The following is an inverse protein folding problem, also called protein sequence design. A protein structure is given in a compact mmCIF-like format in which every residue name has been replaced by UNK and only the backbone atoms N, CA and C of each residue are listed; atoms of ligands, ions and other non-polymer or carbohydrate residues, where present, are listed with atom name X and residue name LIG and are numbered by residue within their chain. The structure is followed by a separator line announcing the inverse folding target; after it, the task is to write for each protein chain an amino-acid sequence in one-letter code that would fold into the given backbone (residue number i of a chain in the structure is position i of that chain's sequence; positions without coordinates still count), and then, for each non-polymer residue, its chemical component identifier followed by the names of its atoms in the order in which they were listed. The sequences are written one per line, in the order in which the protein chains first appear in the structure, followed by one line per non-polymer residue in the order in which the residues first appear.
data_IF_933385597029
#
_entry.id   IF_933385597029
#
_cell.length_a   1.000
_cell.length_b   1.000
_cell.length_c   1.000
_cell.angle_alpha   90.00
_cell.angle_beta   90.00
_cell.angle_gamma   90.00
#
_symmetry.space_group_name_H-M   'P 1'
#
loop_
_entity.id
_entity.type
_entity.pdbx_description
1 polymer ?
#
# COMPACT_ATOMS: atom_id res chain seq x y z
N UNK A 1 5.67 71.39 16.63
CA UNK A 1 4.86 69.85 16.72
C UNK A 1 6.02 68.94 16.29
N UNK A 2 6.06 67.77 16.92
CA UNK A 2 7.01 66.68 16.98
C UNK A 2 7.49 65.69 16.19
N UNK A 3 8.27 66.04 15.96
CA UNK A 3 9.10 64.72 14.85
C UNK A 3 9.14 63.50 15.61
N UNK A 4 8.39 62.58 14.79
CA UNK A 4 8.24 61.23 15.77
C UNK A 4 9.19 60.32 15.10
N UNK A 5 9.76 59.91 15.71
CA UNK A 5 11.49 59.13 15.60
C UNK A 5 10.33 57.65 15.20
N UNK A 6 10.42 57.68 13.89
CA UNK A 6 9.95 55.73 13.76
C UNK A 6 10.63 55.12 14.40
N UNK A 7 10.56 54.33 15.18
CA UNK A 7 11.73 52.58 15.79
C UNK A 7 11.46 51.96 14.92
N UNK A 8 12.34 50.72 13.98
CA UNK A 8 11.65 49.66 13.70
C UNK A 8 11.45 48.53 14.59
N UNK A 9 10.17 48.15 14.21
CA UNK A 9 9.57 47.10 14.84
C UNK A 9 9.94 45.72 14.16
N UNK A 10 11.42 45.53 14.81
CA UNK A 10 11.66 44.32 14.46
C UNK A 10 10.44 42.88 15.59
N UNK A 11 9.70 42.24 15.24
CA UNK A 11 8.98 41.51 15.53
C UNK A 11 9.57 40.38 15.05
N UNK A 12 11.08 39.77 15.36
CA UNK A 12 11.61 38.39 14.70
C UNK A 12 11.21 37.18 15.72
N UNK A 13 9.90 37.25 15.56
CA UNK A 13 9.68 35.70 16.24
C UNK A 13 10.07 34.77 15.49
N UNK A 14 11.40 33.81 15.51
CA UNK A 14 11.97 32.73 15.11
C UNK A 14 11.22 31.52 15.15
N UNK A 15 10.57 30.73 13.81
CA UNK A 15 10.08 29.75 14.39
C UNK A 15 10.78 28.84 14.99
N UNK A 16 9.77 27.99 15.90
CA UNK A 16 10.37 26.90 16.74
C UNK A 16 10.75 25.86 15.90
N UNK A 17 11.95 24.90 16.27
CA UNK A 17 12.20 23.49 15.73
C UNK A 17 10.53 23.07 15.50
N UNK A 18 9.90 22.83 16.13
CA UNK A 18 8.49 21.98 16.59
C UNK A 18 7.98 22.19 15.42
N UNK A 19 7.44 23.53 14.90
CA UNK A 19 7.45 24.31 13.76
C UNK A 19 7.67 23.86 12.90
N UNK A 20 8.81 23.84 12.66
CA UNK A 20 9.71 24.19 11.22
C UNK A 20 9.49 21.96 11.07
N UNK A 21 9.45 21.74 12.04
CA UNK A 21 9.71 19.78 11.80
C UNK A 21 7.94 19.28 11.32
N UNK A 22 7.07 20.56 11.85
CA UNK A 22 5.78 20.10 11.15
C UNK A 22 5.39 20.65 9.98
N UNK A 23 6.18 22.06 9.37
CA UNK A 23 6.22 22.35 8.39
C UNK A 23 6.45 21.35 7.22
N UNK A 24 7.91 20.86 7.93
CA UNK A 24 8.20 20.15 7.07
C UNK A 24 7.55 18.42 6.31
N UNK A 25 7.10 17.93 7.69
CA UNK A 25 6.11 16.76 7.43
C UNK A 25 4.68 17.31 6.58
N UNK A 26 4.16 18.51 6.12
CA UNK A 26 3.12 18.87 5.80
C UNK A 26 3.65 19.27 4.10
N UNK A 27 4.81 19.97 4.12
CA UNK A 27 5.05 20.01 2.49
C UNK A 27 5.76 18.24 2.32
N UNK A 28 6.41 17.69 2.71
CA UNK A 28 6.49 16.19 2.90
C UNK A 28 5.45 15.21 2.50
N UNK A 29 4.08 15.63 2.95
CA UNK A 29 2.84 14.65 2.82
C UNK A 29 2.46 15.48 1.44
N UNK A 30 2.17 16.70 1.35
CA UNK A 30 1.58 17.05 -0.06
C UNK A 30 2.50 16.84 -1.42
N UNK A 31 3.75 16.69 -1.18
CA UNK A 31 4.56 16.20 -2.19
C UNK A 31 4.18 14.66 -2.09
N UNK A 32 4.36 13.86 -1.71
CA UNK A 32 3.43 12.62 -1.45
C UNK A 32 1.78 12.40 -2.10
N UNK A 33 1.19 13.30 -1.64
CA UNK A 33 -0.02 13.11 -2.52
C UNK A 33 -0.24 13.44 -3.89
N UNK A 34 0.62 14.45 -4.24
CA UNK A 34 1.31 14.32 -5.86
C UNK A 34 1.65 13.56 -6.56
N UNK A 35 2.23 12.83 -5.85
CA UNK A 35 3.36 12.03 -6.99
C UNK A 35 1.93 10.53 -6.79
N UNK A 36 1.07 10.34 -5.57
CA UNK A 36 0.42 9.40 -5.88
C UNK A 36 -0.72 9.74 -6.84
N UNK A 37 -1.06 10.96 -6.68
CA UNK A 37 -2.11 10.95 -7.66
C UNK A 37 -1.50 11.12 -9.31
N UNK A 38 0.07 11.09 -9.72
CA UNK A 38 0.63 11.35 -10.87
C UNK A 38 0.77 9.78 -10.99
N UNK A 39 0.79 8.61 -10.17
CA UNK A 39 1.12 7.22 -10.33
C UNK A 39 -0.56 6.52 -10.57
N UNK A 40 -1.25 7.18 -9.94
CA UNK A 40 -2.65 6.51 -9.82
C UNK A 40 -2.93 6.79 -11.95
N UNK A 41 -2.47 8.28 -12.17
CA UNK A 41 -3.14 8.56 -13.39
C UNK A 41 -2.14 7.28 -14.69
N UNK A 42 -1.17 7.32 -14.42
CA UNK A 42 -0.27 6.81 -14.77
C UNK A 42 -0.54 4.92 -15.11
N UNK A 43 -1.29 4.60 -13.61
CA UNK A 43 -1.24 2.91 -13.77
C UNK A 43 -2.67 2.95 -14.74
N UNK A 44 -3.75 3.85 -14.24
CA UNK A 44 -5.13 4.08 -14.66
C UNK A 44 -5.07 4.00 -16.50
N UNK A 45 -3.97 4.41 -17.27
CA UNK A 45 -3.26 4.05 -18.37
C UNK A 45 -2.89 3.03 -19.44
N UNK A 46 -2.16 2.68 -18.01
CA UNK A 46 -0.98 1.51 -18.34
C UNK A 46 -2.35 0.32 -18.47
N UNK A 47 -3.57 0.45 -17.75
CA UNK A 47 -4.50 -0.71 -17.03
C UNK A 47 -5.33 -0.86 -18.49
N UNK A 48 -5.44 0.71 -19.34
CA UNK A 48 -6.16 0.64 -20.36
C UNK A 48 -5.50 0.29 -21.84
N UNK A 49 -3.91 0.42 -21.65
CA UNK A 49 -3.47 -0.06 -22.67
C UNK A 49 -3.20 -1.42 -22.69
N UNK A 50 -2.98 -1.95 -21.24
CA UNK A 50 -2.85 -3.80 -21.23
C UNK A 50 -4.60 -4.01 -21.61
N UNK A 51 -5.41 -3.62 -21.89
CA UNK A 51 -6.97 -3.87 -22.23
C UNK A 51 -7.05 -4.11 -23.60
N UNK A 52 -6.65 -3.28 -23.70
CA UNK A 52 -7.00 -3.17 -25.29
C UNK A 52 -5.75 -4.13 -26.17
N UNK A 53 -4.57 -4.73 -25.41
CA UNK A 53 -4.12 -5.57 -26.11
C UNK A 53 -4.60 -7.13 -25.65
N UNK A 54 -5.12 -7.53 -24.84
CA UNK A 54 -5.85 -8.36 -24.31
C UNK A 54 -7.11 -8.47 -25.37
N UNK A 55 -7.98 -7.54 -25.63
CA UNK A 55 -9.27 -7.54 -26.53
C UNK A 55 -8.43 -7.93 -28.18
N UNK A 56 -7.29 -7.51 -28.45
CA UNK A 56 -6.60 -7.43 -29.92
C UNK A 56 -6.55 -9.01 -30.04
N UNK A 57 -5.28 -9.30 -28.53
CA UNK A 57 -4.37 -10.20 -29.50
C UNK A 57 -4.25 -11.70 -28.00
N UNK A 58 -4.59 -13.06 -28.97
CA UNK A 58 -4.39 -14.16 -28.55
C UNK A 58 -3.19 -14.24 -27.09
N UNK A 59 -3.28 -15.17 -26.17
CA UNK A 59 -2.61 -15.98 -25.05
C UNK A 59 -1.50 -15.82 -26.26
N UNK A 60 -0.60 -15.65 -26.06
CA UNK A 60 1.24 -15.79 -26.74
C UNK A 60 2.27 -15.11 -26.41
N UNK A 61 3.18 -14.92 -26.84
CA UNK A 61 4.47 -14.38 -26.84
C UNK A 61 4.76 -13.53 -28.11
N UNK A 62 5.00 -11.97 -28.07
CA UNK A 62 5.10 -11.07 -29.27
C UNK A 62 6.52 -10.56 -29.02
N UNK A 63 6.75 -10.24 -30.47
CA UNK A 63 8.08 -9.25 -30.45
C UNK A 63 6.94 -7.93 -30.95
N UNK A 64 7.59 -7.08 -30.20
CA UNK A 64 7.04 -5.58 -30.05
C UNK A 64 7.74 -4.75 -30.33
N UNK A 65 8.41 -4.10 -31.47
CA UNK A 65 10.26 -3.70 -31.40
C UNK A 65 11.17 -3.95 -30.40
N UNK A 66 11.55 -3.42 -29.72
CA UNK A 66 12.70 -3.87 -28.85
C UNK A 66 12.33 -4.47 -27.78
N UNK A 67 10.60 -4.69 -27.47
CA UNK A 67 10.35 -5.21 -26.38
C UNK A 67 9.73 -6.21 -26.84
N UNK A 68 9.39 -7.29 -26.06
CA UNK A 68 9.04 -8.42 -25.92
C UNK A 68 7.57 -8.66 -25.23
N UNK A 69 6.18 -8.39 -25.36
CA UNK A 69 4.93 -8.63 -25.07
C UNK A 69 4.63 -10.21 -24.79
N UNK A 70 3.98 -10.61 -23.51
CA UNK A 70 3.81 -11.68 -23.22
C UNK A 70 2.61 -11.67 -22.70
N UNK A 71 1.39 -12.76 -23.31
CA UNK A 71 -0.06 -12.26 -23.22
C UNK A 71 -0.63 -14.02 -22.49
N UNK A 72 -0.73 -13.77 -20.76
CA UNK A 72 -0.96 -15.24 -20.17
C UNK A 72 -2.13 -15.48 -20.16
N UNK A 73 -2.68 -16.68 -19.81
CA UNK A 73 -4.08 -16.92 -19.41
C UNK A 73 -4.34 -16.36 -17.68
N UNK A 74 -5.46 -15.91 -17.49
CA UNK A 74 -5.81 -15.71 -16.37
C UNK A 74 -5.42 -16.45 -15.23
N UNK A 75 -4.97 -15.99 -13.88
CA UNK A 75 -4.51 -16.64 -13.06
C UNK A 75 -5.47 -18.07 -12.45
N UNK A 76 -5.51 -19.06 -12.67
CA UNK A 76 -6.89 -20.15 -11.80
C UNK A 76 -6.23 -20.31 -10.61
N UNK A 77 -6.94 -20.10 -9.90
CA UNK A 77 -7.19 -20.03 -8.38
C UNK A 77 -8.33 -21.44 -7.91
N UNK A 78 -7.74 -21.94 -6.93
CA UNK A 78 -8.33 -23.07 -5.90
C UNK A 78 -9.70 -22.22 -5.45
N UNK A 79 -10.90 -22.66 -6.22
CA UNK A 79 -11.96 -22.45 -5.58
C UNK A 79 -12.00 -23.42 -3.91
N UNK A 80 -11.92 -22.35 -2.45
CA UNK A 80 -11.94 -22.90 -1.41
C UNK A 80 -12.92 -23.62 -1.02
N UNK A 81 -14.13 -23.51 -1.18
CA UNK A 81 -15.59 -23.35 -0.81
C UNK A 81 -15.76 -24.81 -1.45
N UNK A 82 -15.76 -24.86 -2.47
CA UNK A 82 -16.14 -25.94 -3.55
C UNK A 82 -14.94 -27.42 -3.36
N UNK A 83 -13.85 -26.64 -3.30
CA UNK A 83 -12.88 -27.62 -2.77
C UNK A 83 -12.99 -28.42 -1.13
N UNK A 84 -13.06 -27.75 -0.24
CA UNK A 84 -13.63 -27.96 0.92
C UNK A 84 -15.28 -28.34 0.81
N UNK A 85 -15.93 -28.61 -0.04
CA UNK A 85 -17.68 -29.90 -0.13
C UNK A 85 -16.79 -30.84 -0.87
N UNK A 86 -16.13 -30.90 -1.87
CA UNK A 86 -15.84 -31.86 -2.82
C UNK A 86 -14.24 -32.81 -1.71
N UNK A 87 -13.73 -32.09 -1.00
CA UNK A 87 -12.91 -32.33 -0.20
C UNK A 87 -12.71 -32.33 1.66
N UNK A 88 -13.41 -32.22 1.94
CA UNK A 88 -13.33 -32.10 3.35
C UNK A 88 -11.92 -32.39 4.03
N UNK A 89 -11.32 -31.52 4.99
CA UNK A 89 -10.17 -31.22 5.73
C UNK A 89 -10.11 -33.26 6.43
N UNK A 90 -11.42 -33.11 7.35
CA UNK A 90 -11.75 -34.26 8.26
C UNK A 90 -10.84 -35.41 7.45
N UNK A 91 -11.40 -35.90 6.17
CA UNK A 91 -11.43 -37.14 5.36
C UNK A 91 -9.54 -36.97 4.87
N UNK A 92 -9.49 -35.52 4.38
CA UNK A 92 -7.91 -35.41 3.69
C UNK A 92 -7.52 -34.12 3.71
N UNK A 93 -6.76 -34.40 5.28
CA UNK A 93 -6.09 -33.17 6.42
C UNK A 93 -4.71 -33.06 5.40
N UNK A 94 -4.15 -33.59 4.86
CA UNK A 94 -2.58 -33.47 3.79
C UNK A 94 -2.77 -32.50 2.36
N UNK A 95 -4.16 -32.63 2.23
CA UNK A 95 -4.26 -30.87 0.98
C UNK A 95 -4.84 -30.01 2.05
N UNK A 96 -4.71 -29.67 3.13
CA UNK A 96 -4.80 -28.95 4.05
C UNK A 96 -4.05 -28.23 4.67
N UNK A 97 -3.84 -27.05 4.56
CA UNK A 97 -2.34 -26.40 5.49
C UNK A 97 -3.29 -25.82 7.22
N UNK A 98 -2.86 -26.13 8.23
CA UNK A 98 -2.97 -25.56 9.04
C UNK A 98 -2.23 -24.98 9.36
N UNK A 99 -2.75 -23.93 10.28
CA UNK A 99 -2.44 -22.24 10.69
C UNK A 99 -3.21 -22.05 11.96
N UNK A 100 -2.08 -20.94 12.69
CA UNK A 100 -3.02 -20.87 14.01
C UNK A 100 -3.83 -19.54 13.93
N UNK A 101 -5.21 -20.20 14.75
CA UNK A 101 -6.47 -18.94 14.94
C UNK A 101 -5.71 -17.87 15.51
N UNK A 102 -5.19 -16.68 15.25
CA UNK A 102 -4.90 -15.40 15.84
C UNK A 102 -5.76 -14.93 16.53
N UNK A 103 -7.15 -14.82 16.08
CA UNK A 103 -7.92 -14.28 17.01
C UNK A 103 -8.60 -14.87 18.19
N UNK A 104 -8.90 -16.50 17.83
CA UNK A 104 -8.70 -17.37 18.95
C UNK A 104 -8.48 -17.14 19.52
N UNK A 105 -6.76 -17.25 19.28
CA UNK A 105 -5.54 -17.64 19.93
C UNK A 105 -5.53 -16.18 21.58
N UNK A 106 -5.59 -15.04 20.77
CA UNK A 106 -5.81 -13.60 21.44
C UNK A 106 -6.94 -13.59 22.15
N UNK A 107 -7.95 -14.29 22.33
CA UNK A 107 -9.60 -14.31 23.18
C UNK A 107 -8.93 -15.17 24.19
N UNK A 108 -8.06 -16.31 23.86
CA UNK A 108 -8.08 -17.29 24.76
C UNK A 108 -6.80 -17.29 25.62
N UNK A 109 -5.42 -16.79 25.49
CA UNK A 109 -4.20 -16.51 25.60
C UNK A 109 -3.82 -15.34 26.43
N UNK A 110 -4.85 -14.03 25.70
CA UNK A 110 -4.35 -12.28 26.02
C UNK A 110 -3.21 -11.74 25.31
N UNK A 111 -3.22 -10.44 25.01
CA UNK A 111 -2.44 -9.88 24.05
C UNK A 111 -0.80 -10.23 24.80
N UNK A 112 -0.58 -10.10 26.16
CA UNK A 112 0.51 -10.34 26.39
C UNK A 112 1.54 -11.34 26.15
N UNK A 113 0.84 -12.65 26.06
CA UNK A 113 1.11 -13.99 25.85
C UNK A 113 1.79 -14.40 24.23
N UNK A 114 1.04 -13.57 23.34
CA UNK A 114 1.36 -13.20 22.08
C UNK A 114 2.12 -12.77 21.80
N UNK A 115 2.57 -11.81 22.28
CA UNK A 115 3.39 -9.94 21.99
C UNK A 115 4.82 -10.85 21.90
N UNK A 116 5.41 -12.16 22.24
CA UNK A 116 6.54 -12.36 21.78
C UNK A 116 6.80 -13.70 21.03
N UNK A 117 5.43 -13.76 20.63
CA UNK A 117 5.11 -14.46 19.35
C UNK A 117 4.52 -13.80 17.88
N UNK A 118 4.55 -12.88 18.45
CA UNK A 118 4.20 -11.80 17.21
C UNK A 118 4.94 -11.36 16.49
N UNK A 119 5.30 -10.97 15.24
CA UNK A 119 6.28 -10.67 13.91
C UNK A 119 5.59 -9.29 14.37
N UNK A 120 6.61 -7.89 13.93
CA UNK A 120 5.71 -6.58 13.90
C UNK A 120 6.83 -6.13 12.49
N UNK A 121 6.26 -5.98 11.34
CA UNK A 121 7.07 -5.13 10.44
C UNK A 121 7.65 -4.24 10.73
N UNK A 122 8.41 -3.08 9.91
CA UNK A 122 8.78 -2.09 10.18
C UNK A 122 7.97 -0.94 10.07
N UNK A 123 8.01 0.15 11.01
CA UNK A 123 7.17 1.52 10.61
C UNK A 123 6.96 1.66 9.03
N UNK A 124 5.96 2.42 8.91
CA UNK A 124 5.12 2.60 7.10
C UNK A 124 4.82 3.99 7.08
N UNK A 125 4.82 4.85 6.62
CA UNK A 125 4.39 5.99 5.96
C UNK A 125 3.47 6.03 5.61
N UNK A 126 1.64 6.44 5.67
CA UNK A 126 0.73 6.85 4.59
C UNK A 126 0.26 7.71 4.54
N UNK A 127 0.19 8.43 3.79
CA UNK A 127 -0.32 9.43 3.35
C UNK A 127 -1.85 9.61 2.68
N UNK A 128 -2.93 10.17 3.33
CA UNK A 128 -4.19 10.03 3.01
C UNK A 128 -4.84 11.49 1.99
#
# INVERSE_FOLDING_TARGET
MKETMVQPTIDGTTPSERDLKRDLLARQAARIADLQEGIKRSQDEIDLLKSQILDAWPVGSYEAGDLKVQIRPGNQRLDAKRFAEAYPAAANPSLYKVTPDAAAARRALGEMALEPLMKRDKSSVVVK
#
